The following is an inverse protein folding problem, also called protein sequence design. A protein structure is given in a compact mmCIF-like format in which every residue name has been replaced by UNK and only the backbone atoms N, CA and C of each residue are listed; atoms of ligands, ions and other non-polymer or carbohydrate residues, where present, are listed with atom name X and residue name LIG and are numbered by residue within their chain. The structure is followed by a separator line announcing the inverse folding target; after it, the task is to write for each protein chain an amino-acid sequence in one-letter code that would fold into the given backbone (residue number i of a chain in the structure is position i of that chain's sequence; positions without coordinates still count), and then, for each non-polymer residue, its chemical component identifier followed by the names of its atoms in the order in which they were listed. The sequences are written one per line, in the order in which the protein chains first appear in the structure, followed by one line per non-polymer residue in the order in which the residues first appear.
data_IF_775308359884
#
_entry.id   IF_775308359884
#
_cell.length_a   1.000
_cell.length_b   1.000
_cell.length_c   1.000
_cell.angle_alpha   90.00
_cell.angle_beta   90.00
_cell.angle_gamma   90.00
#
_symmetry.space_group_name_H-M   'P 1'
#
loop_
_entity.id
_entity.type
_entity.pdbx_description
1 polymer ?
#
# COMPACT_ATOMS: atom_id res chain seq x y z
N UNK A 1 33.13 -1.37 -31.06
CA UNK A 1 32.05 -2.49 -31.59
C UNK A 1 32.09 -3.72 -30.18
N UNK A 2 31.21 -3.28 -29.32
CA UNK A 2 30.71 -4.01 -28.15
C UNK A 2 29.40 -5.05 -28.51
N UNK A 3 29.68 -6.18 -29.16
CA UNK A 3 28.72 -6.89 -29.25
C UNK A 3 27.98 -7.42 -27.99
N UNK A 4 26.84 -6.81 -27.36
CA UNK A 4 26.01 -7.93 -26.38
C UNK A 4 25.37 -8.95 -27.09
N UNK A 5 25.87 -10.18 -26.29
CA UNK A 5 24.84 -11.59 -26.50
C UNK A 5 23.76 -11.50 -26.24
N UNK A 6 22.57 -12.05 -27.17
CA UNK A 6 21.03 -11.82 -26.50
C UNK A 6 21.30 -12.58 -24.96
N UNK A 7 19.70 -12.58 -24.16
CA UNK A 7 19.94 -12.43 -23.16
C UNK A 7 19.15 -14.17 -23.50
N UNK A 8 19.85 -15.31 -23.96
CA UNK A 8 19.50 -16.45 -23.77
C UNK A 8 19.26 -17.35 -22.62
N UNK A 9 18.40 -17.16 -21.66
CA UNK A 9 18.24 -17.78 -20.28
C UNK A 9 17.09 -16.96 -19.22
N UNK A 10 16.34 -16.98 -19.87
CA UNK A 10 15.41 -16.47 -18.69
C UNK A 10 14.93 -17.55 -18.00
N UNK A 11 14.90 -17.76 -16.77
CA UNK A 11 14.02 -18.66 -16.33
C UNK A 11 12.75 -18.63 -15.93
N UNK A 12 11.60 -19.82 -16.41
CA UNK A 12 10.86 -19.44 -16.00
C UNK A 12 9.90 -18.85 -15.06
N UNK A 13 9.67 -17.64 -14.57
CA UNK A 13 9.12 -16.95 -13.64
C UNK A 13 7.94 -17.61 -13.05
N UNK A 14 8.28 -18.55 -11.94
CA UNK A 14 7.24 -19.54 -11.59
C UNK A 14 6.74 -19.80 -10.08
N UNK A 15 7.40 -18.70 -9.35
CA UNK A 15 7.27 -18.20 -7.88
C UNK A 15 6.25 -17.32 -7.85
N UNK A 16 5.77 -17.19 -8.89
CA UNK A 16 3.88 -16.70 -8.36
C UNK A 16 3.46 -17.74 -8.39
N UNK A 17 2.62 -18.16 -6.98
CA UNK A 17 1.90 -19.42 -6.67
C UNK A 17 0.56 -19.31 -7.75
N UNK A 18 0.07 -20.18 -7.66
CA UNK A 18 -0.77 -20.87 -8.79
C UNK A 18 -1.79 -19.86 -8.86
N UNK A 19 -1.75 -18.88 -9.63
CA UNK A 19 -2.62 -17.53 -9.96
C UNK A 19 -4.54 -18.08 -10.44
N UNK A 20 -5.12 -17.91 -10.31
CA UNK A 20 -6.43 -18.35 -10.35
C UNK A 20 -6.62 -17.90 -12.37
N UNK A 21 -6.96 -18.93 -13.15
CA UNK A 21 -6.45 -19.20 -14.25
C UNK A 21 -6.94 -17.89 -14.50
N UNK A 22 -6.31 -16.21 -15.49
CA UNK A 22 -6.38 -15.26 -15.92
C UNK A 22 -7.81 -15.58 -16.82
N UNK A 23 -9.11 -14.32 -15.83
CA UNK A 23 -9.96 -14.23 -16.95
C UNK A 23 -9.83 -14.23 -18.04
N UNK A 24 -9.81 -14.83 -19.46
CA UNK A 24 -9.41 -14.51 -20.68
C UNK A 24 -9.61 -13.24 -20.92
N UNK A 25 -8.71 -12.09 -20.89
CA UNK A 25 -8.84 -11.06 -21.12
C UNK A 25 -9.20 -11.41 -22.79
N UNK A 26 -10.64 -10.71 -23.27
CA UNK A 26 -10.95 -10.90 -24.47
C UNK A 26 -9.58 -10.41 -25.97
N UNK A 27 -8.99 -11.34 -26.87
CA UNK A 27 -8.16 -10.93 -27.87
C UNK A 27 -8.38 -9.82 -28.45
N UNK A 28 -7.28 -8.45 -28.10
CA UNK A 28 -7.30 -7.15 -28.39
C UNK A 28 -7.56 -7.36 -30.06
N UNK A 29 -8.49 -6.69 -30.61
CA UNK A 29 -8.70 -6.20 -31.95
C UNK A 29 -7.84 -5.86 -33.04
N UNK A 30 -7.31 -6.05 -33.86
CA UNK A 30 -6.59 -5.69 -35.00
C UNK A 30 -6.27 -4.05 -35.07
N UNK A 31 -7.31 -3.35 -34.76
CA UNK A 31 -7.53 -1.77 -34.57
C UNK A 31 -6.82 -1.04 -33.07
N UNK A 32 -6.94 -1.89 -31.69
CA UNK A 32 -6.59 -2.00 -30.79
C UNK A 32 -5.01 -1.73 -31.11
N UNK A 33 -4.61 -2.87 -31.21
CA UNK A 33 -3.07 -3.45 -31.74
C UNK A 33 -2.41 -2.21 -32.38
N UNK A 34 -3.20 -1.95 -33.66
CA UNK A 34 -2.56 -0.57 -34.77
C UNK A 34 -2.66 0.92 -33.76
N UNK A 35 -3.61 0.91 -32.81
CA UNK A 35 -3.50 2.03 -31.90
C UNK A 35 -2.56 1.89 -30.86
N UNK A 36 -2.29 0.85 -30.38
CA UNK A 36 -1.22 0.17 -29.47
C UNK A 36 -0.14 1.02 -29.74
N UNK A 37 0.12 0.28 -31.49
CA UNK A 37 1.77 0.71 -31.92
C UNK A 37 1.72 2.01 -32.22
N UNK A 38 0.62 2.83 -32.75
CA UNK A 38 1.35 3.89 -32.82
C UNK A 38 0.83 4.83 -31.82
N UNK A 39 0.22 4.55 -30.13
CA UNK A 39 0.93 5.02 -29.12
C UNK A 39 2.26 5.10 -28.70
N UNK A 40 2.48 3.37 -28.90
CA UNK A 40 4.40 3.21 -28.67
C UNK A 40 5.40 3.37 -28.87
N UNK A 41 4.90 3.99 -30.54
CA UNK A 41 5.77 4.93 -31.49
C UNK A 41 6.25 6.27 -30.74
N UNK A 42 5.13 7.27 -30.42
CA UNK A 42 5.49 7.95 -29.49
C UNK A 42 6.09 8.17 -28.14
N UNK A 43 6.65 6.75 -27.64
CA UNK A 43 7.09 6.47 -26.50
C UNK A 43 8.26 5.90 -26.41
N UNK A 44 8.65 6.05 -27.91
CA UNK A 44 10.53 5.35 -27.70
C UNK A 44 11.28 5.60 -26.60
N UNK A 45 11.96 4.91 -25.83
CA UNK A 45 13.23 5.01 -24.75
C UNK A 45 12.93 6.28 -23.64
N UNK A 46 11.35 6.78 -23.93
CA UNK A 46 10.70 7.53 -22.86
C UNK A 46 9.22 7.45 -22.56
N UNK A 47 8.85 7.50 -21.15
CA UNK A 47 7.21 7.23 -20.40
C UNK A 47 6.42 8.40 -21.54
N UNK A 48 5.40 7.67 -21.61
CA UNK A 48 4.61 8.65 -22.43
C UNK A 48 2.97 8.11 -21.51
N UNK A 49 3.00 9.58 -20.74
CA UNK A 49 1.58 9.44 -19.72
C UNK A 49 0.31 9.79 -20.51
N UNK A 50 -0.45 8.77 -20.24
CA UNK A 50 -1.87 9.20 -21.08
C UNK A 50 -2.80 9.99 -19.54
N UNK A 51 -2.73 11.56 -19.77
CA UNK A 51 -3.40 12.07 -18.73
C UNK A 51 -4.62 12.11 -18.38
N UNK A 52 -5.37 10.92 -18.76
CA UNK A 52 -6.54 10.72 -19.02
C UNK A 52 -7.03 9.30 -18.21
N UNK A 53 -6.29 7.90 -18.41
CA UNK A 53 -5.82 6.83 -18.14
C UNK A 53 -5.03 7.04 -17.08
N UNK A 54 -3.90 7.62 -17.21
CA UNK A 54 -3.15 7.59 -15.95
C UNK A 54 -2.35 6.44 -16.21
N UNK A 55 -1.82 6.20 -17.76
CA UNK A 55 -1.44 5.12 -17.91
C UNK A 55 -0.47 5.70 -18.78
N UNK A 56 1.32 4.66 -18.24
CA UNK A 56 2.52 5.10 -18.97
C UNK A 56 2.97 3.80 -20.28
N UNK A 57 3.21 4.38 -21.50
CA UNK A 57 3.56 3.40 -22.09
C UNK A 57 5.09 4.01 -22.39
N UNK A 58 5.98 2.91 -22.50
CA UNK A 58 7.19 2.67 -23.00
C UNK A 58 7.55 1.67 -24.35
N UNK A 59 7.95 2.38 -25.13
CA UNK A 59 9.08 1.41 -26.17
C UNK A 59 10.26 1.33 -25.88
N UNK A 60 10.89 0.12 -25.40
CA UNK A 60 12.49 0.24 -25.11
C UNK A 60 12.87 -0.43 -26.73
N UNK A 61 13.66 0.78 -27.48
CA UNK A 61 14.43 0.22 -28.71
C UNK A 61 15.58 -0.49 -28.87
N UNK A 62 16.05 -0.45 -28.37
CA UNK A 62 17.13 -1.86 -27.91
C UNK A 62 16.45 -3.17 -27.95
N UNK A 63 15.54 -3.55 -27.39
CA UNK A 63 15.12 -4.99 -27.60
C UNK A 63 13.87 -5.01 -28.15
N UNK A 64 12.92 -3.75 -28.18
CA UNK A 64 11.44 -3.96 -28.73
C UNK A 64 10.47 -4.49 -27.98
N UNK A 65 10.53 -4.15 -26.86
CA UNK A 65 9.69 -4.92 -26.09
C UNK A 65 8.67 -3.47 -25.59
N UNK A 66 7.50 -3.57 -25.26
CA UNK A 66 6.03 -2.48 -24.87
C UNK A 66 5.87 -2.80 -23.68
N UNK A 67 6.27 -1.78 -23.18
CA UNK A 67 5.75 -1.65 -21.11
C UNK A 67 4.93 -0.67 -20.98
N UNK A 68 3.92 -0.92 -20.76
CA UNK A 68 2.61 -0.32 -20.01
C UNK A 68 2.52 0.31 -18.52
N UNK A 69 2.79 1.22 -17.81
CA UNK A 69 2.94 1.39 -16.37
C UNK A 69 1.16 1.49 -16.23
N UNK A 70 0.45 0.73 -15.64
CA UNK A 70 -1.16 1.07 -14.97
C UNK A 70 -0.53 1.90 -13.67
N UNK A 71 -0.25 3.29 -13.45
CA UNK A 71 -0.33 4.01 -12.41
C UNK A 71 -1.24 3.54 -10.81
N UNK A 72 -3.00 3.54 -11.46
CA UNK A 72 -3.66 3.61 -10.59
C UNK A 72 -3.48 2.26 -9.56
N UNK A 73 -3.24 1.46 -10.77
CA UNK A 73 -3.04 -0.20 -9.58
C UNK A 73 -1.54 0.06 -9.60
N UNK A 74 -0.89 0.53 -10.10
CA UNK A 74 0.81 0.38 -9.40
C UNK A 74 1.25 -1.01 -10.46
N UNK A 75 0.83 -1.14 -11.59
CA UNK A 75 1.21 -2.14 -12.37
C UNK A 75 2.01 -2.28 -13.30
N UNK A 76 2.92 -2.57 -13.67
CA UNK A 76 3.67 -2.93 -15.03
C UNK A 76 3.52 -4.00 -15.70
N UNK A 77 2.48 -3.95 -17.03
CA UNK A 77 2.64 -4.77 -17.82
C UNK A 77 3.72 -4.75 -18.83
N UNK A 78 4.34 -5.88 -19.62
CA UNK A 78 4.73 -6.37 -20.86
C UNK A 78 3.89 -6.95 -22.03
N UNK A 79 3.61 -6.23 -23.04
CA UNK A 79 3.22 -6.67 -23.95
C UNK A 79 3.56 -7.30 -24.78
N UNK A 80 2.80 -8.43 -25.35
CA UNK A 80 4.02 -9.93 -25.77
C UNK A 80 3.16 -9.03 -27.77
N UNK A 81 4.12 -8.74 -28.84
CA UNK A 81 4.29 -8.42 -29.98
C UNK A 81 3.36 -9.46 -31.13
N UNK A 82 3.58 -10.83 -30.42
CA UNK A 82 3.20 -11.87 -31.49
C UNK A 82 1.25 -11.96 -31.08
N UNK A 83 1.45 -12.10 -30.01
CA UNK A 83 -0.51 -12.46 -30.02
C UNK A 83 -1.07 -10.98 -28.79
N UNK A 84 -0.41 -10.53 -28.93
CA UNK A 84 -1.15 -8.87 -28.21
C UNK A 84 -1.30 -9.22 -26.67
N UNK A 85 -0.77 -10.48 -26.29
CA UNK A 85 -1.07 -10.32 -24.75
C UNK A 85 -0.30 -9.78 -23.64
N UNK A 86 -0.96 -9.26 -22.93
CA UNK A 86 -0.31 -8.31 -21.45
C UNK A 86 -0.19 -9.05 -20.54
N UNK A 87 1.00 -9.41 -20.04
CA UNK A 87 1.78 -10.36 -19.13
C UNK A 87 2.51 -9.24 -17.76
N UNK A 88 2.05 -9.19 -16.47
CA UNK A 88 1.81 -8.86 -15.69
C UNK A 88 4.11 -9.03 -15.31
N UNK A 89 4.53 -7.77 -15.35
CA UNK A 89 6.00 -8.14 -15.43
C UNK A 89 6.56 -7.56 -13.78
N UNK A 90 5.65 -6.27 -12.76
CA UNK A 90 6.28 -5.91 -11.56
C UNK A 90 4.81 -5.49 -11.02
N UNK A 91 4.32 -5.43 -9.84
CA UNK A 91 3.46 -4.75 -9.05
C UNK A 91 4.37 -4.03 -7.72
N UNK A 92 3.69 -2.55 -7.70
CA UNK A 92 3.75 -2.24 -6.61
C UNK A 92 3.96 -2.63 -4.89
N UNK A 93 2.91 -3.66 -5.34
CA UNK A 93 2.64 -4.24 -4.14
C UNK A 93 3.57 -5.67 -3.51
N UNK A 94 4.31 -5.90 -4.61
CA UNK A 94 5.69 -6.97 -4.46
C UNK A 94 6.77 -6.54 -5.32
N UNK A 95 7.52 -5.51 -4.81
CA UNK A 95 8.67 -4.53 -5.19
C UNK A 95 9.78 -5.63 -5.50
N UNK A 96 9.64 -6.55 -4.98
CA UNK A 96 11.07 -7.83 -4.89
C UNK A 96 10.68 -8.72 -6.55
N UNK A 97 9.77 -8.88 -7.05
CA UNK A 97 9.01 -9.58 -7.89
C UNK A 97 9.73 -9.07 -8.91
N UNK A 98 10.77 -9.23 -9.87
CA UNK A 98 10.97 -8.75 -10.83
C UNK A 98 11.94 -7.33 -11.01
N UNK A 99 12.51 -7.30 -9.34
CA UNK A 99 12.81 -5.42 -9.36
C UNK A 99 14.10 -5.47 -10.52
N UNK A 100 14.62 -5.86 -10.93
CA UNK A 100 15.98 -5.81 -12.16
C UNK A 100 15.15 -5.36 -13.42
N UNK A 101 14.11 -5.36 -13.63
CA UNK A 101 13.22 -4.30 -14.62
C UNK A 101 14.13 -3.64 -14.68
N UNK A 102 13.86 -2.38 -13.74
CA UNK A 102 14.54 -1.18 -13.49
C UNK A 102 15.79 -0.70 -13.62
N UNK A 103 16.57 -1.59 -13.89
CA UNK A 103 17.75 -1.60 -13.92
C UNK A 103 18.17 -1.35 -15.52
N UNK A 104 16.71 -1.60 -16.32
CA UNK A 104 16.68 -1.53 -18.12
C UNK A 104 15.75 -0.03 -18.42
N UNK A 105 14.64 0.14 -17.69
CA UNK A 105 13.87 0.51 -17.96
C UNK A 105 13.96 1.90 -16.72
N UNK A 106 13.78 3.10 -17.34
CA UNK A 106 13.84 4.49 -16.74
C UNK A 106 13.04 4.45 -15.62
N UNK A 107 12.55 4.37 -14.33
CA UNK A 107 11.72 4.41 -13.81
C UNK A 107 10.35 5.68 -13.95
N UNK A 108 9.05 4.97 -14.22
CA UNK A 108 8.06 5.83 -14.37
C UNK A 108 7.89 6.66 -13.40
N UNK A 109 7.27 8.45 -14.24
CA UNK A 109 7.31 9.48 -13.74
C UNK A 109 5.87 8.99 -12.66
N UNK A 110 6.09 8.56 -11.74
CA UNK A 110 5.02 8.22 -10.35
C UNK A 110 4.13 9.02 -9.97
N UNK A 111 4.53 10.25 -10.77
CA UNK A 111 3.26 11.43 -10.31
C UNK A 111 2.80 12.26 -11.90
N UNK A 112 1.78 12.09 -12.71
CA UNK A 112 1.80 12.76 -13.82
C UNK A 112 1.62 14.07 -13.51
N UNK A 113 1.65 14.66 -12.59
CA UNK A 113 2.16 16.23 -11.89
C UNK A 113 2.88 16.23 -12.03
N UNK A 114 4.08 15.54 -11.89
CA UNK A 114 5.24 15.92 -11.83
C UNK A 114 6.06 15.82 -13.57
N UNK A 115 4.95 15.61 -14.41
CA UNK A 115 4.86 16.07 -15.80
C UNK A 115 4.47 16.88 -16.72
N UNK A 116 3.22 16.62 -16.01
CA UNK A 116 2.00 17.90 -16.22
C UNK A 116 2.50 19.07 -15.50
N UNK A 117 3.30 19.44 -15.02
CA UNK A 117 4.27 20.54 -15.04
C UNK A 117 4.73 20.49 -16.34
N UNK A 118 4.25 20.58 -17.57
CA UNK A 118 4.45 21.24 -18.06
C UNK A 118 5.18 22.47 -17.66
N UNK A 119 6.49 23.06 -18.60
CA UNK A 119 6.64 23.93 -18.56
C UNK A 119 5.82 25.24 -18.27
N UNK A 120 5.36 25.50 -17.09
CA UNK A 120 4.16 26.85 -16.96
C UNK A 120 4.19 27.86 -18.17
N UNK A 121 3.90 28.04 -19.33
CA UNK A 121 4.15 28.84 -20.13
C UNK A 121 4.67 29.89 -19.67
N UNK A 122 4.59 30.38 -18.36
CA UNK A 122 5.33 31.36 -17.63
C UNK A 122 7.00 31.61 -17.61
N UNK A 123 7.22 30.48 -17.95
CA UNK A 123 9.01 29.89 -17.25
C UNK A 123 8.73 29.81 -15.37
N UNK A 124 8.29 29.81 -14.90
CA UNK A 124 7.90 30.50 -13.32
C UNK A 124 8.18 28.91 -12.46
N UNK A 125 9.46 28.86 -11.76
CA UNK A 125 9.88 27.31 -11.45
C UNK A 125 8.90 27.38 -10.47
N UNK A 126 8.12 25.91 -9.91
CA UNK A 126 7.33 25.92 -8.63
C UNK A 126 7.93 26.57 -7.34
N UNK A 127 7.12 27.29 -6.36
CA UNK A 127 7.21 27.78 -5.23
C UNK A 127 7.54 26.67 -4.73
N UNK A 128 8.76 26.63 -3.89
CA UNK A 128 8.86 25.68 -3.51
C UNK A 128 8.97 26.17 -1.76
N UNK A 129 7.99 26.98 -1.14
CA UNK A 129 7.46 27.20 0.14
C UNK A 129 6.08 27.46 -0.04
N UNK A 130 5.26 27.55 -1.15
CA UNK A 130 3.95 27.07 -1.37
C UNK A 130 4.28 25.62 -0.88
N UNK A 131 3.40 25.18 0.42
CA UNK A 131 3.32 23.76 0.48
C UNK A 131 1.71 23.55 1.66
N UNK A 132 1.14 22.27 1.35
CA UNK A 132 0.20 21.80 2.45
C UNK A 132 0.42 20.76 3.11
N UNK A 133 0.37 20.82 4.66
CA UNK A 133 0.39 20.57 5.48
C UNK A 133 -1.33 19.60 5.40
N UNK A 134 -1.58 18.11 5.48
CA UNK A 134 -2.17 17.33 5.73
C UNK A 134 -2.50 16.78 7.47
N UNK A 135 -3.08 17.23 8.05
CA UNK A 135 -3.00 16.79 9.19
C UNK A 135 -4.22 15.42 9.20
N UNK A 136 -4.10 13.83 9.12
CA UNK A 136 -4.54 13.01 8.92
C UNK A 136 -5.06 11.92 10.37
N UNK A 137 -5.94 12.13 10.26
CA UNK A 137 -6.58 11.09 11.80
C UNK A 137 -7.60 9.83 10.59
N UNK A 138 -7.60 9.00 11.34
CA UNK A 138 -8.30 7.72 10.95
C UNK A 138 -9.51 7.72 11.50
N UNK A 139 -10.92 7.59 11.17
CA UNK A 139 -12.00 7.73 11.87
C UNK A 139 -12.27 6.63 12.70
N UNK A 140 -11.85 5.12 12.63
CA UNK A 140 -11.58 4.54 13.76
C UNK A 140 -10.82 4.65 14.98
N UNK A 141 -9.48 5.67 14.91
CA UNK A 141 -8.84 6.34 15.63
C UNK A 141 -7.70 5.29 15.38
N UNK A 142 -7.23 4.87 14.47
CA UNK A 142 -6.46 3.67 14.13
C UNK A 142 -4.86 5.32 13.96
N UNK A 143 -3.44 4.47 14.82
CA UNK A 143 -2.34 4.84 14.66
C UNK A 143 -1.29 4.21 13.26
N UNK A 144 -0.29 4.64 13.36
CA UNK A 144 0.60 3.78 12.31
C UNK A 144 1.11 2.82 13.09
N UNK A 145 1.28 2.07 12.54
CA UNK A 145 1.89 0.37 12.76
C UNK A 145 3.13 0.55 13.64
N UNK A 146 3.06 -0.03 14.51
CA UNK A 146 4.83 0.02 15.68
C UNK A 146 6.30 -0.46 14.80
N UNK A 147 5.28 -1.86 14.01
CA UNK A 147 6.60 -2.03 12.98
C UNK A 147 7.03 -0.87 11.83
N UNK A 148 6.31 -0.60 11.29
CA UNK A 148 6.26 0.15 10.63
C UNK A 148 7.20 1.59 10.84
N UNK A 149 6.82 2.47 11.98
CA UNK A 149 7.30 3.23 12.78
C UNK A 149 8.92 3.16 12.92
N UNK A 150 9.09 1.23 13.88
CA UNK A 150 10.31 1.18 14.38
C UNK A 150 11.32 1.38 13.40
N UNK A 151 10.90 0.59 12.11
CA UNK A 151 11.45 0.40 11.01
C UNK A 151 12.16 2.15 10.35
N UNK A 152 10.98 2.64 10.47
CA UNK A 152 11.77 3.80 9.81
C UNK A 152 11.95 4.90 10.91
N UNK A 153 11.95 5.09 11.87
CA UNK A 153 12.98 5.53 13.33
C UNK A 153 14.17 5.09 13.15
N UNK A 154 14.47 3.37 13.02
CA UNK A 154 16.03 2.93 12.85
C UNK A 154 16.26 3.74 11.50
N UNK A 155 16.20 3.54 10.63
CA UNK A 155 16.85 3.85 9.30
C UNK A 155 16.87 5.83 9.23
N UNK A 156 16.27 6.75 10.09
CA UNK A 156 16.24 7.57 9.87
C UNK A 156 17.40 7.98 11.48
N UNK A 157 17.46 6.75 12.20
CA UNK A 157 18.89 7.39 13.18
C UNK A 157 20.16 7.03 12.56
N UNK A 158 20.13 5.82 11.70
CA UNK A 158 21.22 5.42 11.04
C UNK A 158 21.63 6.77 10.34
N UNK A 159 21.06 7.08 9.13
CA UNK A 159 20.92 8.19 8.10
C UNK A 159 21.51 9.18 8.68
N UNK A 160 20.89 10.35 9.71
CA UNK A 160 21.06 11.29 10.55
C UNK A 160 21.90 11.11 11.56
N UNK A 161 22.76 9.76 11.88
CA UNK A 161 24.26 9.68 12.46
C UNK A 161 23.62 9.80 14.06
N UNK A 162 22.66 9.97 14.84
CA UNK A 162 21.81 10.38 15.91
C UNK A 162 22.26 9.14 16.96
N UNK A 163 23.16 10.24 17.92
CA UNK A 163 23.73 9.23 19.44
C UNK A 163 22.28 8.58 20.15
N UNK A 164 23.29 7.26 20.90
CA UNK A 164 21.74 6.51 21.51
C UNK A 164 20.79 7.24 22.36
N UNK A 165 21.20 8.20 22.68
CA UNK A 165 20.19 9.46 23.55
C UNK A 165 19.34 10.01 22.56
N UNK A 166 19.67 10.32 21.68
CA UNK A 166 18.57 10.63 21.10
C UNK A 166 17.35 9.79 20.15
N UNK A 167 18.32 8.91 19.88
CA UNK A 167 17.32 7.40 18.77
C UNK A 167 16.42 7.15 20.33
N UNK A 168 16.81 7.16 21.48
CA UNK A 168 16.17 7.09 22.45
C UNK A 168 14.48 8.06 22.76
N UNK A 169 15.22 9.45 22.66
CA UNK A 169 14.28 10.31 22.79
C UNK A 169 13.01 10.11 21.92
N UNK A 170 13.69 9.77 20.53
CA UNK A 170 12.71 9.83 19.25
C UNK A 170 11.62 8.03 19.26
N UNK A 171 12.18 7.30 19.68
CA UNK A 171 11.45 5.92 20.53
C UNK A 171 10.66 6.29 21.13
N UNK A 172 11.00 7.25 21.85
CA UNK A 172 10.21 7.34 23.61
C UNK A 172 8.84 8.15 22.91
N UNK A 173 8.63 9.11 22.04
CA UNK A 173 7.32 9.81 21.68
C UNK A 173 6.24 9.00 20.83
N UNK A 174 4.86 9.80 21.23
CA UNK A 174 3.85 9.05 20.78
C UNK A 174 4.28 9.07 19.14
N UNK A 175 3.13 7.70 18.05
CA UNK A 175 3.26 7.16 16.85
C UNK A 175 3.22 8.55 16.22
N UNK A 176 2.33 9.38 16.04
CA UNK A 176 2.02 10.97 15.45
C UNK A 176 3.33 11.91 15.82
N UNK A 177 3.87 12.06 16.77
CA UNK A 177 5.15 12.63 16.84
C UNK A 177 6.23 12.33 16.18
N UNK A 178 5.89 10.54 16.42
CA UNK A 178 7.78 10.46 15.60
C UNK A 178 7.20 10.39 14.26
N UNK A 179 6.21 9.96 13.59
CA UNK A 179 6.15 10.39 11.70
C UNK A 179 6.60 11.82 11.58
N UNK A 180 5.82 12.89 12.35
CA UNK A 180 5.97 14.18 12.11
C UNK A 180 7.46 14.48 11.46
N UNK A 181 8.32 14.17 13.09
CA UNK A 181 9.80 14.50 12.93
C UNK A 181 10.33 13.94 11.77
N UNK A 182 10.27 12.12 11.41
CA UNK A 182 10.90 11.96 10.53
C UNK A 182 10.78 12.53 9.34
N UNK A 183 9.50 13.12 9.23
CA UNK A 183 9.49 13.97 7.95
C UNK A 183 9.60 15.33 8.18
N UNK A 184 10.23 15.99 9.00
CA UNK A 184 9.70 17.46 8.93
C UNK A 184 11.67 17.81 9.62
N UNK A 185 11.83 16.73 10.33
CA UNK A 185 13.40 17.38 11.02
C UNK A 185 14.51 17.19 9.61
N UNK A 186 15.45 18.77 9.94
CA UNK A 186 15.81 18.74 8.89
C UNK A 186 17.44 19.35 9.70
N UNK A 187 18.78 19.02 9.35
CA UNK A 187 19.78 19.69 9.50
C UNK A 187 20.47 19.52 8.55
N UNK A 188 21.27 20.58 8.13
CA UNK A 188 22.77 20.84 7.44
C UNK A 188 23.71 20.49 7.84
N UNK A 189 24.55 20.78 9.05
CA UNK A 189 25.41 20.68 10.05
C UNK A 189 25.68 19.23 10.38
N UNK A 190 27.08 18.69 10.23
CA UNK A 190 27.42 17.56 10.83
C UNK A 190 27.05 17.17 12.20
N UNK A 191 28.41 18.53 12.66
CA UNK A 191 28.18 18.43 13.85
C UNK A 191 27.59 19.01 14.70
N UNK A 192 27.01 17.87 15.59
CA UNK A 192 25.68 18.75 16.07
C UNK A 192 24.75 18.05 16.38
N UNK A 193 24.43 17.55 15.05
CA UNK A 193 23.24 16.95 14.62
C UNK A 193 21.81 16.26 15.89
N UNK A 194 22.62 15.44 16.49
CA UNK A 194 21.82 14.92 17.80
C UNK A 194 21.73 16.10 18.80
N UNK A 195 22.54 16.69 19.10
CA UNK A 195 21.71 18.05 19.96
C UNK A 195 20.81 18.76 19.54
N UNK A 196 20.89 19.77 17.67
CA UNK A 196 19.56 19.99 17.88
C UNK A 196 18.72 19.48 17.20
N UNK A 197 19.18 17.93 16.89
CA UNK A 197 17.13 16.79 16.85
C UNK A 197 17.16 17.06 18.09
N UNK A 198 17.40 16.95 19.40
CA UNK A 198 17.22 16.84 21.12
C UNK A 198 16.48 18.41 20.92
N UNK A 199 17.20 19.99 20.83
CA UNK A 199 16.93 20.60 20.57
C UNK A 199 15.17 20.72 20.06
N UNK A 200 15.10 20.36 18.82
CA UNK A 200 14.12 20.46 17.79
C UNK A 200 12.85 19.75 18.65
N UNK A 201 13.09 18.42 19.15
CA UNK A 201 11.79 17.48 19.87
C UNK A 201 11.35 18.72 21.21
N UNK A 202 12.33 19.43 21.77
CA UNK A 202 12.10 20.08 23.46
C UNK A 202 11.51 21.16 22.75
N UNK A 203 12.04 21.51 21.70
CA UNK A 203 11.26 22.68 21.17
C UNK A 203 9.46 22.59 20.70
N UNK A 204 9.59 21.50 19.85
CA UNK A 204 8.09 21.17 19.40
C UNK A 204 7.20 20.42 21.35
N UNK A 205 7.85 19.90 22.00
CA UNK A 205 7.15 19.52 22.92
C UNK A 205 6.77 20.62 24.13
N UNK A 206 7.53 21.55 24.20
CA UNK A 206 7.15 22.72 24.93
C UNK A 206 6.02 23.40 24.42
N UNK A 207 5.72 23.13 22.94
CA UNK A 207 4.11 23.89 22.48
C UNK A 207 2.86 23.22 22.90
N UNK A 208 2.30 24.05 23.36
CA UNK A 208 0.94 24.36 23.98
C UNK A 208 -0.16 23.46 23.46
N UNK A 209 0.23 23.38 21.74
CA UNK A 209 -0.46 22.40 20.81
C UNK A 209 0.39 21.72 19.98
N UNK A 210 0.97 20.59 20.04
CA UNK A 210 1.82 19.94 19.23
C UNK A 210 1.67 19.92 17.76
N UNK A 211 2.48 20.37 16.52
CA UNK A 211 1.82 20.39 15.46
C UNK A 211 0.71 19.15 15.02
N UNK A 212 1.43 18.14 15.48
CA UNK A 212 0.51 16.98 15.36
C UNK A 212 -0.95 15.66 15.83
N UNK A 213 -0.91 17.03 16.72
CA UNK A 213 -2.17 16.78 17.80
C UNK A 213 -2.30 15.49 17.98
N UNK A 214 -3.67 14.92 17.97
CA UNK A 214 -4.40 13.79 18.25
C UNK A 214 -4.39 13.05 16.60
N UNK A 215 -3.17 13.55 15.52
CA UNK A 215 -3.69 12.54 14.15
C UNK A 215 -2.89 11.42 14.28
N UNK A 216 -3.07 10.36 13.48
CA UNK A 216 -2.31 9.29 13.07
C UNK A 216 -1.25 9.57 12.41
N UNK A 217 -0.99 10.58 11.31
CA UNK A 217 0.48 10.90 10.33
C UNK A 217 0.04 12.28 9.61
N UNK A 218 1.28 12.42 9.43
CA UNK A 218 1.25 14.14 8.52
C UNK A 218 1.50 13.99 7.37
N UNK A 219 1.01 14.24 6.01
CA UNK A 219 1.91 14.44 4.95
C UNK A 219 2.25 15.96 4.38
N UNK A 220 3.08 15.87 3.56
CA UNK A 220 3.47 17.29 3.03
C UNK A 220 3.21 17.16 1.35
N UNK A 221 2.29 18.07 0.90
CA UNK A 221 2.16 18.32 -0.64
C UNK A 221 2.61 19.77 -0.89
N UNK A 222 3.49 19.36 -1.70
CA UNK A 222 4.37 20.54 -2.57
C UNK A 222 3.41 21.24 -3.35
N UNK A 223 4.37 22.28 -4.25
CA UNK A 223 2.97 22.96 -5.43
C UNK A 223 3.19 22.38 -6.64
N UNK A 224 4.34 20.54 -6.49
CA UNK A 224 3.84 19.57 -7.82
C UNK A 224 2.41 19.21 -7.61
N UNK A 225 1.59 18.85 -6.15
CA UNK A 225 0.75 18.20 -5.67
C UNK A 225 0.89 17.14 -4.83
N UNK A 226 -0.15 16.32 -4.76
CA UNK A 226 -0.21 14.93 -4.40
C UNK A 226 -1.20 13.85 -4.50
N UNK A 227 -0.96 12.67 -4.81
CA UNK A 227 -1.90 11.94 -4.88
C UNK A 227 -2.01 11.64 -3.33
N UNK A 228 -3.51 11.06 -2.91
CA UNK A 228 -3.35 10.80 -1.77
C UNK A 228 -4.80 9.41 -1.96
N UNK A 229 -4.27 8.11 -1.32
CA UNK A 229 -4.69 7.12 -1.47
C UNK A 229 -3.83 5.86 -1.00
N UNK A 230 -3.95 4.42 -1.11
CA UNK A 230 -3.07 3.23 -0.42
C UNK A 230 -1.78 3.39 -1.34
N UNK A 231 -1.25 4.29 -2.72
CA UNK A 231 -0.22 4.65 -3.09
C UNK A 231 1.09 5.37 -2.36
N UNK A 232 0.57 5.86 -1.19
CA UNK A 232 1.50 6.49 0.06
C UNK A 232 1.82 5.01 0.78
N UNK A 233 2.52 4.82 1.26
CA UNK A 233 3.24 3.76 2.39
C UNK A 233 2.40 3.58 4.03
N UNK A 234 2.51 5.40 3.95
CA UNK A 234 1.68 5.65 5.22
C UNK A 234 0.61 5.35 5.75
N UNK A 235 -0.36 5.81 4.63
CA UNK A 235 -1.71 5.73 4.41
C UNK A 235 -1.95 4.09 4.09
N UNK A 236 -1.23 3.36 3.16
CA UNK A 236 -1.76 1.73 3.32
C UNK A 236 -1.26 0.76 4.54
N UNK A 237 -0.75 1.52 5.21
CA UNK A 237 -0.24 0.67 6.57
C UNK A 237 -0.90 1.52 7.56
N UNK A 238 -1.19 2.54 7.33
CA UNK A 238 -2.77 3.17 8.37
C UNK A 238 -3.36 2.42 7.82
N UNK A 239 -4.59 1.96 7.15
CA UNK A 239 -5.63 1.59 6.46
C UNK A 239 -5.54 0.30 6.19
N UNK A 240 -4.70 -0.83 7.25
CA UNK A 240 -4.27 -2.55 6.19
C UNK A 240 -5.44 -2.72 6.74
N UNK A 241 -6.09 -2.85 7.86
CA UNK A 241 -7.11 -3.44 9.02
C UNK A 241 -8.19 -3.23 7.72
N UNK A 242 -8.34 -1.49 7.44
CA UNK A 242 -9.61 -1.81 6.23
C UNK A 242 -9.83 -2.13 5.42
N UNK A 243 -11.33 -2.51 5.08
CA UNK A 243 -11.40 -3.00 3.43
C UNK A 243 -10.81 -2.43 2.14
N UNK A 244 -10.05 -3.05 1.24
CA UNK A 244 -9.32 -2.40 0.14
C UNK A 244 -10.91 -1.54 -0.69
N UNK A 245 -11.41 -1.26 -0.28
CA UNK A 245 -12.59 -0.86 -1.70
C UNK A 245 -12.54 0.58 -0.35
N UNK A 246 -12.58 0.69 0.77
CA UNK A 246 -12.79 2.16 1.20
C UNK A 246 -11.52 3.02 1.27
N UNK A 247 -10.34 2.37 1.21
CA UNK A 247 -9.39 3.93 0.20
C UNK A 247 -8.63 2.93 -1.15
N UNK A 248 -8.80 3.38 -2.23
CA UNK A 248 -8.29 2.90 -3.29
C UNK A 248 -6.64 3.52 -3.14
N UNK A 249 -6.05 2.98 -4.42
CA UNK A 249 -4.80 3.23 -4.59
C UNK A 249 -3.98 4.68 -4.91
N UNK A 250 -4.76 5.00 -5.87
CA UNK A 250 -4.87 6.56 -6.12
C UNK A 250 -6.75 7.14 -5.78
N UNK A 251 -6.81 7.34 -4.36
CA UNK A 251 -8.45 7.76 -4.69
C UNK A 251 -8.90 9.66 -5.07
N UNK A 252 -7.87 10.05 -4.25
CA UNK A 252 -8.10 12.03 -4.87
C UNK A 252 -7.00 12.31 -5.53
N UNK A 253 -6.99 13.39 -5.78
CA UNK A 253 -4.96 14.37 -6.16
C UNK A 253 -5.86 15.62 -5.94
N UNK A 254 -4.39 16.33 -5.29
CA UNK A 254 -4.49 17.64 -4.76
C UNK A 254 -3.44 17.87 -5.95
N UNK A 255 -3.93 19.27 -6.79
CA UNK A 255 -2.67 19.93 -7.74
C UNK A 255 -2.38 21.21 -6.70
N UNK A 256 -1.72 21.90 -7.31
CA UNK A 256 -0.71 23.37 -7.21
C UNK A 256 -1.65 23.98 -8.46
N UNK A 257 -2.09 25.24 -8.47
CA UNK A 257 -2.02 26.27 -9.36
C UNK A 257 -1.62 27.54 -8.81
N UNK A 258 -0.72 28.10 -9.29
CA UNK A 258 -0.29 29.73 -8.81
C UNK A 258 -0.72 29.57 -7.13
N UNK A 259 0.42 28.71 -6.19
CA UNK A 259 0.74 28.65 -4.92
C UNK A 259 -1.02 28.29 -4.50
N UNK A 260 -1.26 27.64 -5.02
CA UNK A 260 -3.31 27.31 -4.37
C UNK A 260 -3.59 26.24 -4.66
N UNK A 261 -4.04 24.95 -3.74
CA UNK A 261 -4.38 23.68 -4.15
C UNK A 261 -5.44 23.86 -4.87
N UNK A 262 -6.06 22.73 -5.30
CA UNK A 262 -7.46 22.34 -5.48
C UNK A 262 -7.64 20.93 -5.79
N UNK A 263 -8.45 19.99 -5.35
CA UNK A 263 -8.74 18.99 -5.41
C UNK A 263 -9.78 18.21 -6.21
N UNK A 264 -9.90 16.73 -6.62
CA UNK A 264 -10.70 16.29 -7.35
C UNK A 264 -10.71 14.82 -6.85
N UNK A 265 -11.68 14.14 -7.48
CA UNK A 265 -11.69 12.76 -6.66
C UNK A 265 -11.06 12.34 -8.01
N UNK A 266 -11.29 10.83 -7.65
CA UNK A 266 -10.87 10.17 -9.09
C UNK A 266 -11.49 8.76 -9.46
N UNK A 267 -12.64 8.78 -8.54
CA UNK A 267 -13.67 8.11 -8.92
C UNK A 267 -13.43 6.85 -8.81
N UNK A 268 -12.45 6.52 -8.42
CA UNK A 268 -11.79 5.00 -8.17
C UNK A 268 -12.44 4.03 -6.98
N UNK A 269 -13.00 5.04 -5.92
CA UNK A 269 -13.28 4.32 -4.65
C UNK A 269 -15.06 4.59 -4.20
N UNK A 270 -15.92 3.59 -3.66
CA UNK A 270 -17.26 3.93 -3.72
C UNK A 270 -17.41 5.01 -2.76
N UNK A 271 -16.48 5.16 -1.41
CA UNK A 271 -16.68 6.00 -0.41
C UNK A 271 -16.33 7.66 -1.13
N UNK A 272 -16.00 7.47 -2.16
CA UNK A 272 -15.61 9.10 -2.61
C UNK A 272 -14.57 10.06 -1.70
N UNK A 273 -14.87 11.31 -2.09
CA UNK A 273 -14.42 12.48 -1.52
C UNK A 273 -15.03 13.34 -1.25
N UNK A 274 -14.99 13.99 0.61
CA UNK A 274 -15.85 14.81 0.44
C UNK A 274 -14.81 15.94 1.28
N UNK A 275 -15.47 17.37 0.61
CA UNK A 275 -14.63 18.53 1.33
C UNK A 275 -15.57 19.28 2.30
N UNK A 276 -15.29 19.57 3.36
CA UNK A 276 -16.42 20.51 4.59
C UNK A 276 -17.73 19.72 4.49
N UNK A 277 -17.68 18.87 4.15
CA UNK A 277 -18.92 17.71 4.41
C UNK A 277 -19.55 18.30 2.66
N UNK A 278 -19.20 18.62 1.81
CA UNK A 278 -19.51 18.24 0.29
C UNK A 278 -19.23 17.68 -0.55
N UNK A 279 -19.58 16.53 -1.17
CA UNK A 279 -18.98 15.61 -1.93
C UNK A 279 -18.36 16.42 -3.50
N UNK A 280 -16.74 15.97 -3.32
CA UNK A 280 -15.95 16.11 -4.63
C UNK A 280 -16.06 15.24 -5.54
N UNK A 281 -16.56 15.78 -6.71
CA UNK A 281 -16.35 15.15 -8.23
C UNK A 281 -14.97 14.84 -8.77
N UNK A 282 -15.16 14.42 -10.43
CA UNK A 282 -13.91 14.14 -10.94
C UNK A 282 -13.39 15.76 -10.87
N UNK A 283 -14.36 16.83 -11.24
CA UNK A 283 -14.07 18.02 -11.15
C UNK A 283 -12.97 18.77 -10.33
N UNK A 284 -12.29 19.82 -10.73
CA UNK A 284 -10.97 20.20 -8.95
C UNK A 284 -11.82 21.39 -8.83
N UNK A 285 -11.96 21.51 -7.16
CA UNK A 285 -12.88 21.97 -6.37
C UNK A 285 -11.72 22.55 -5.54
N UNK A 286 -12.07 24.26 -5.46
CA UNK A 286 -10.52 24.84 -4.31
C UNK A 286 -10.98 26.60 -5.06
N UNK A 287 -10.02 27.59 -4.89
CA UNK A 287 -8.99 27.00 -3.32
C UNK A 287 -9.53 26.26 -2.50
N UNK A 288 -8.56 25.28 -1.69
CA UNK A 288 -8.61 24.81 -0.76
C UNK A 288 -8.07 25.90 0.62
N UNK A 289 -8.69 26.42 1.67
CA UNK A 289 -8.03 26.51 3.09
C UNK A 289 -7.58 26.19 3.91
N UNK A 290 -6.91 26.51 4.53
CA UNK A 290 -6.26 26.45 5.76
C UNK A 290 -7.85 26.43 6.87
N UNK A 291 -7.53 25.12 7.41
CA UNK A 291 -8.67 24.46 8.32
C UNK A 291 -9.54 23.84 7.34
N UNK A 292 -9.61 23.82 6.23
CA UNK A 292 -10.35 22.68 5.86
C UNK A 292 -10.21 21.25 5.91
N UNK A 293 -11.52 20.83 5.80
CA UNK A 293 -11.59 19.28 6.65
C UNK A 293 -11.99 18.14 5.46
N UNK A 294 -10.95 17.77 4.38
CA UNK A 294 -11.35 16.78 3.32
C UNK A 294 -11.08 15.28 3.98
N UNK A 295 -12.16 14.86 3.57
CA UNK A 295 -12.52 13.12 4.21
C UNK A 295 -12.49 12.26 2.52
N UNK A 296 -11.31 11.12 3.08
CA UNK A 296 -10.96 10.05 1.99
C UNK A 296 -11.14 8.66 2.43
N UNK A 297 -12.25 8.18 2.03
CA UNK A 297 -12.88 7.26 2.54
C UNK A 297 -12.62 7.14 4.35
N UNK A 298 -11.75 6.22 5.00
CA UNK A 298 -11.95 6.20 6.38
C UNK A 298 -11.07 7.61 6.93
N UNK A 299 -10.49 8.38 5.60
CA UNK A 299 -9.46 8.84 6.23
C UNK A 299 -10.10 10.45 6.22
N UNK A 300 -9.83 11.12 7.79
CA UNK A 300 -10.26 12.86 7.90
C UNK A 300 -8.97 13.61 8.24
N UNK A 301 -8.98 14.49 7.06
CA UNK A 301 -8.04 15.47 6.93
C UNK A 301 -8.21 16.61 6.65
N UNK A 302 -7.34 17.41 8.14
CA UNK A 302 -7.31 18.38 8.07
C UNK A 302 -6.39 19.41 7.40
N UNK A 303 -6.67 20.23 6.83
CA UNK A 303 -5.99 20.77 5.70
C UNK A 303 -4.78 22.22 6.19
N UNK A 304 -3.99 22.66 6.31
CA UNK A 304 -3.15 23.56 6.63
C UNK A 304 -2.00 24.39 5.61
N UNK A 305 -2.43 25.60 5.41
CA UNK A 305 -1.55 25.84 4.14
C UNK A 305 -0.52 26.53 4.54
N UNK A 306 0.75 26.68 4.37
CA UNK A 306 1.72 27.87 4.62
C UNK A 306 1.74 28.80 4.41
N UNK A 307 2.15 29.97 4.87
CA UNK A 307 1.68 31.49 4.95
C UNK A 307 2.59 31.68 3.72
N UNK A 308 2.93 31.24 2.71
CA UNK A 308 2.83 32.23 1.49
C UNK A 308 1.69 31.60 0.51
N UNK A 309 1.10 30.21 0.65
CA UNK A 309 0.04 29.72 0.03
C UNK A 309 -1.38 30.54 0.53
N UNK A 310 -1.53 31.10 2.10
CA UNK A 310 -2.66 31.55 2.67
C UNK A 310 -2.70 33.14 2.23
N UNK A 311 -1.81 33.75 1.77
CA UNK A 311 -1.18 35.05 1.47
C UNK A 311 -2.10 35.81 0.24
N UNK A 312 -1.88 34.62 -1.33
CA UNK A 312 -2.01 34.91 -2.63
C UNK A 312 -3.50 35.80 -3.04
N UNK A 313 -3.43 37.08 -3.06
CA UNK A 313 -5.16 37.24 -3.69
C UNK A 313 -5.43 36.66 -4.46
N UNK A 314 -6.36 36.46 -4.59
CA UNK A 314 -7.22 36.07 -6.05
C UNK A 314 -7.15 37.07 -7.01
N UNK A 315 -5.96 37.03 -7.97
CA UNK A 315 -5.52 38.19 -8.89
C UNK A 315 -7.11 38.30 -10.02
N UNK A 316 -7.13 39.69 -9.72
CA UNK A 316 -8.32 40.53 -10.61
C UNK A 316 -8.73 40.41 -11.21
N UNK A 317 -7.64 39.69 -12.76
CA UNK A 317 -7.90 39.27 -13.54
C UNK A 317 -8.71 37.95 -13.98
N UNK A 318 -8.13 36.78 -12.41
CA UNK A 318 -9.18 35.84 -12.52
C UNK A 318 -10.46 35.71 -12.18
N UNK A 319 -10.24 37.03 -11.15
CA UNK A 319 -12.12 37.09 -11.05
C UNK A 319 -12.51 38.24 -12.53
N UNK A 320 -11.98 38.89 -13.12
CA UNK A 320 -12.78 39.32 -14.35
C UNK A 320 -13.31 38.36 -15.35
N UNK A 321 -12.25 36.64 -15.49
CA UNK A 321 -13.47 35.83 -16.07
C UNK A 321 -13.96 34.96 -15.40
N UNK A 322 -14.23 35.32 -13.93
CA UNK A 322 -15.28 34.94 -12.91
C UNK A 322 -16.30 35.81 -13.18
N UNK A 323 -16.10 37.03 -12.68
CA UNK A 323 -17.38 38.10 -12.14
C UNK A 323 -18.49 38.87 -13.19
N UNK A 324 -17.67 38.25 -14.70
CA UNK A 324 -18.73 38.12 -16.03
C UNK A 324 -20.15 37.49 -16.21
N UNK A 325 -20.28 36.64 -14.84
CA UNK A 325 -21.18 35.44 -14.74
C UNK A 325 -21.41 35.57 -13.30
N UNK A 326 -21.37 36.56 -12.53
CA UNK A 326 -21.42 37.04 -11.17
C UNK A 326 -22.93 36.58 -10.17
N UNK A 327 -23.81 37.09 -11.45
CA UNK A 327 -25.63 36.52 -11.57
C UNK A 327 -25.67 34.90 -11.72
N UNK A 328 -24.87 34.52 -12.59
CA UNK A 328 -25.20 33.20 -12.52
C UNK A 328 -24.14 32.36 -11.85
N UNK A 329 -23.03 32.54 -10.99
CA UNK A 329 -22.51 31.90 -10.25
C UNK A 329 -23.04 32.00 -8.87
N UNK A 330 -23.40 32.96 -8.50
CA UNK A 330 -24.55 32.81 -7.46
C UNK A 330 -25.25 31.75 -7.23
N UNK A 331 -26.20 31.26 -8.74
CA UNK A 331 -26.77 30.41 -9.23
C UNK A 331 -26.07 29.07 -9.15
N UNK A 332 -24.81 28.69 -9.78
CA UNK A 332 -24.04 27.85 -10.11
C UNK A 332 -23.37 27.62 -8.61
N UNK A 333 -23.01 28.51 -6.95
CA UNK A 333 -22.46 28.17 -6.40
C UNK A 333 -23.91 27.83 -5.58
N UNK A 334 -25.06 27.78 -5.87
CA UNK A 334 -26.59 27.55 -4.86
C UNK A 334 -26.76 26.06 -5.96
N UNK A 335 -26.06 25.82 -7.20
CA UNK A 335 -26.25 24.40 -7.74
C UNK A 335 -24.90 23.24 -7.65
N UNK A 336 -24.14 23.83 -7.55
CA UNK A 336 -22.83 22.95 -7.29
C UNK A 336 -23.00 22.48 -5.47
N UNK A 337 -22.86 23.78 -4.88
CA UNK A 337 -23.40 23.84 -3.08
C UNK A 337 -25.02 23.45 -2.66
N UNK A 338 -25.77 22.91 -3.95
CA UNK A 338 -27.09 22.75 -3.25
C UNK A 338 -26.56 21.43 -2.37
N UNK A 339 -26.53 21.62 -1.17
CA UNK A 339 -26.68 19.98 -0.58
C UNK A 339 -27.00 18.74 -1.97
N UNK A 340 -26.43 17.90 -1.89
CA UNK A 340 -27.15 16.75 -2.50
C UNK A 340 -27.65 16.84 -1.54
N UNK A 341 -29.22 16.46 -1.70
CA UNK A 341 -30.54 17.11 -0.64
C UNK A 341 -30.19 15.21 0.02
N UNK A 342 -30.45 15.49 1.74
CA UNK A 342 -30.73 14.00 1.99
C UNK A 342 -31.91 13.13 1.45
N UNK A 343 -32.80 14.08 0.28
CA UNK A 343 -33.50 13.42 -0.26
C UNK A 343 -32.52 12.78 -1.55
N UNK A 344 -31.48 13.11 -2.20
CA UNK A 344 -30.66 12.74 -3.12
C UNK A 344 -29.90 11.90 -2.61
N UNK A 345 -29.16 11.36 -1.80
CA UNK A 345 -28.38 10.60 -1.16
C UNK A 345 -29.11 9.54 -0.57
N UNK A 346 -30.30 9.45 0.05
CA UNK A 346 -31.96 8.52 0.31
C UNK A 346 -32.16 7.81 -1.50
N UNK A 347 -32.20 9.09 -2.39
CA UNK A 347 -32.53 8.26 -3.80
C UNK A 347 -31.46 7.47 -4.54
N UNK A 348 -30.40 7.82 -4.16
CA UNK A 348 -28.94 6.99 -4.98
C UNK A 348 -28.93 5.55 -4.29
N UNK A 349 -29.01 5.73 -2.99
CA UNK A 349 -29.30 4.46 -1.93
C UNK A 349 -30.12 4.04 -2.50
N UNK A 350 -31.21 4.39 -2.99
CA UNK A 350 -32.78 3.29 -3.13
C UNK A 350 -32.55 3.19 -4.50
N UNK A 351 -32.00 3.99 -5.14
CA UNK A 351 -31.66 3.21 -6.65
C UNK A 351 -30.32 1.78 -6.63
N UNK A 352 -29.81 2.32 -5.87
CA UNK A 352 -28.80 0.76 -5.96
C UNK A 352 -29.29 -0.31 -5.08
N UNK A 353 -30.39 -0.14 -4.20
CA UNK A 353 -30.61 -0.79 -4.04
C UNK A 353 -32.05 -1.93 -4.60
N UNK A 354 -32.48 -0.64 -5.57
CA UNK A 354 -33.08 -1.30 -6.42
C UNK A 354 -32.68 -2.03 -7.94
N UNK A 355 -31.75 -2.00 -7.76
CA UNK A 355 -30.46 -2.63 -8.70
C UNK A 355 -30.50 -3.72 -7.97
N UNK A 356 -30.24 -3.98 -6.80
CA UNK A 356 -29.71 -5.41 -6.04
C UNK A 356 -30.86 -6.23 -6.31
N UNK A 357 -32.37 -5.69 -5.76
CA UNK A 357 -33.54 -6.12 -6.13
C UNK A 357 -33.84 -6.76 -7.23
N UNK A 358 -33.84 -5.90 -8.35
CA UNK A 358 -33.91 -6.43 -9.77
C UNK A 358 -32.58 -7.41 -10.28
N UNK A 359 -31.65 -7.68 -9.78
CA UNK A 359 -30.76 -8.03 -10.15
C UNK A 359 -30.92 -9.28 -9.45
N UNK A 360 -31.66 -9.57 -8.40
CA UNK A 360 -32.44 -10.79 -7.42
C UNK A 360 -33.25 -10.98 -8.00
N UNK A 361 -34.28 -10.61 -8.12
CA UNK A 361 -35.52 -10.51 -9.40
C UNK A 361 -34.68 -11.42 -10.60
N UNK A 362 -34.01 -10.96 -11.27
CA UNK A 362 -33.00 -11.53 -12.30
C UNK A 362 -32.82 -13.39 -11.60
N UNK A 363 -32.66 -13.58 -10.93
CA UNK A 363 -32.41 -14.70 -10.17
C UNK A 363 -33.17 -15.39 -10.05
N UNK A 364 -34.17 -14.81 -9.19
CA UNK A 364 -35.36 -15.38 -9.36
C UNK A 364 -36.19 -15.91 -10.46
N UNK A 365 -36.79 -14.98 -11.34
CA UNK A 365 -36.78 -15.24 -12.65
C UNK A 365 -36.06 -16.39 -13.89
N UNK A 366 -34.96 -16.66 -13.49
CA UNK A 366 -34.10 -17.73 -14.35
C UNK A 366 -34.05 -19.24 -13.31
N UNK A 367 -34.86 -18.71 -12.17
CA UNK A 367 -35.29 -20.60 -11.41
C UNK A 367 -36.13 -21.19 -12.58
N UNK A 368 -36.78 -21.28 -13.74
CA UNK A 368 -37.12 -21.30 -14.66
C UNK A 368 -36.11 -22.63 -15.60
N UNK A 369 -36.07 -23.78 -15.11
CA UNK A 369 -35.65 -25.22 -15.69
C UNK A 369 -35.09 -24.98 -16.85
N UNK A 370 -34.20 -24.27 -17.57
CA UNK A 370 -33.47 -24.34 -18.88
C UNK A 370 -32.35 -23.85 -18.73
N UNK A 371 -32.44 -22.96 -17.74
CA UNK A 371 -31.48 -21.84 -17.53
C UNK A 371 -30.84 -22.01 -16.43
N UNK A 372 -31.20 -22.68 -15.18
CA UNK A 372 -30.95 -23.15 -14.42
C UNK A 372 -30.05 -24.03 -14.02
N UNK A 373 -29.75 -25.35 -14.99
CA UNK A 373 -28.61 -26.35 -14.36
C UNK A 373 -27.39 -26.06 -14.66
N UNK A 374 -27.18 -25.14 -15.98
CA UNK A 374 -26.18 -24.44 -16.13
C UNK A 374 -25.60 -23.32 -15.35
N UNK A 375 -26.03 -22.79 -14.83
CA UNK A 375 -25.64 -21.77 -13.87
C UNK A 375 -25.14 -22.38 -12.05
N UNK A 376 -26.87 -23.22 -11.77
CA UNK A 376 -26.35 -24.34 -10.67
C UNK A 376 -25.38 -25.39 -10.55
N UNK A 377 -25.26 -25.44 -12.11
CA UNK A 377 -23.37 -26.25 -12.12
C UNK A 377 -22.64 -25.63 -12.61
N UNK A 378 -22.24 -24.17 -12.69
CA UNK A 378 -21.13 -23.04 -12.35
C UNK A 378 -21.09 -22.80 -10.85
N UNK A 379 -22.28 -22.94 -10.30
CA UNK A 379 -22.14 -22.32 -8.39
C UNK A 379 -21.91 -23.57 -7.70
N UNK A 380 -21.89 -24.82 -8.12
CA UNK A 380 -21.74 -25.66 -7.35
C UNK A 380 -20.18 -25.94 -8.33
N UNK A 381 -20.03 -25.92 -8.60
CA UNK A 381 -18.26 -25.47 -8.92
C UNK A 381 -17.72 -24.60 -8.71
N UNK A 382 -18.12 -23.41 -8.19
CA UNK A 382 -17.33 -22.75 -7.45
C UNK A 382 -18.31 -22.67 -6.36
N UNK A 383 -18.16 -23.60 -5.42
CA UNK A 383 -18.42 -23.55 -4.27
C UNK A 383 -17.60 -24.93 -3.79
N UNK A 384 -17.43 -25.59 -4.69
CA UNK A 384 -16.49 -26.35 -4.74
C UNK A 384 -15.21 -26.47 -4.83
N UNK A 385 -15.18 -25.49 -5.74
CA UNK A 385 -13.41 -24.85 -5.34
C UNK A 385 -13.08 -23.62 -3.96
N UNK A 386 -14.36 -23.70 -3.21
CA UNK A 386 -14.17 -22.59 -2.23
C UNK A 386 -14.12 -23.37 -1.29
N UNK A 387 -14.82 -24.43 -1.05
CA UNK A 387 -14.47 -25.43 0.04
C UNK A 387 -13.11 -26.69 -0.13
N UNK A 388 -12.53 -27.03 -1.28
CA UNK A 388 -11.49 -26.86 -1.49
C UNK A 388 -10.26 -26.07 -1.23
N UNK A 389 -10.27 -24.65 -1.16
CA UNK A 389 -9.50 -23.83 -1.04
C UNK A 389 -9.59 -23.55 0.42
N UNK A 390 -10.81 -23.68 1.44
CA UNK A 390 -10.86 -23.92 3.21
C UNK A 390 -10.52 -25.09 3.03
N UNK A 391 -10.54 -26.16 2.36
CA UNK A 391 -9.80 -27.63 3.30
C UNK A 391 -7.82 -27.28 2.99
N UNK A 392 -7.74 -26.56 1.85
CA UNK A 392 -6.39 -26.61 1.43
C UNK A 392 -5.48 -25.37 2.66
N UNK A 393 -6.49 -24.69 2.58
CA UNK A 393 -5.78 -23.50 4.16
C UNK A 393 -5.74 -23.95 5.02
N UNK A 394 -7.22 -24.68 6.04
CA UNK A 394 -7.10 -25.89 6.77
C UNK A 394 -6.06 -27.02 7.09
N UNK A 395 -5.46 -27.38 5.91
CA UNK A 395 -4.37 -28.23 5.69
C UNK A 395 -3.26 -27.76 6.15
N UNK A 396 -2.63 -26.64 5.71
CA UNK A 396 -1.30 -25.55 5.36
C UNK A 396 -1.38 -25.37 7.00
N UNK A 397 -2.53 -25.06 7.89
CA UNK A 397 -2.92 -24.26 8.99
C UNK A 397 -2.20 -25.42 10.01
N UNK A 398 -3.04 -26.45 9.47
CA UNK A 398 -2.24 -28.13 10.29
C UNK A 398 -0.70 -28.84 10.29
N UNK A 399 -0.54 -27.91 9.28
CA UNK A 399 0.68 -28.55 9.21
C UNK A 399 2.23 -27.45 9.62
N UNK A 400 1.51 -26.44 9.68
CA UNK A 400 1.82 -24.83 10.88
C UNK A 400 1.97 -25.35 12.06
N UNK A 401 0.53 -25.52 12.69
CA UNK A 401 -0.08 -25.61 14.02
C UNK A 401 0.85 -27.23 14.80
N UNK A 402 0.88 -28.01 13.37
CA UNK A 402 1.77 -29.02 14.69
C UNK A 402 3.34 -28.77 15.01
N UNK A 403 4.37 -28.38 14.37
CA UNK A 403 5.24 -28.36 14.54
C UNK A 403 5.71 -27.11 15.69
N UNK A 404 4.47 -26.14 15.79
CA UNK A 404 4.74 -25.13 16.64
C UNK A 404 4.15 -25.93 17.99
N UNK A 405 2.70 -26.67 18.29
CA UNK A 405 2.47 -27.05 19.11
C UNK A 405 3.93 -28.23 19.62
N UNK A 406 4.21 -29.06 18.71
CA UNK A 406 5.71 -30.29 19.20
C UNK A 406 6.63 -28.67 19.65
N UNK A 407 6.90 -28.00 19.44
CA UNK A 407 8.08 -26.99 19.31
C UNK A 407 7.66 -26.75 21.33
N UNK A 408 5.98 -25.88 21.12
CA UNK A 408 5.92 -25.51 22.70
C UNK A 408 6.07 -26.53 23.51
N UNK A 409 5.60 -27.87 23.20
CA UNK A 409 5.48 -29.14 24.46
C UNK A 409 7.32 -29.10 24.90
N UNK A 410 8.02 -29.16 23.74
CA UNK A 410 9.17 -29.19 23.90
C UNK A 410 10.15 -28.59 24.82
N UNK A 411 9.67 -27.10 24.46
CA UNK A 411 10.23 -25.96 24.89
C UNK A 411 9.58 -25.73 26.62
N UNK A 412 8.68 -26.48 26.75
CA UNK A 412 7.79 -26.59 28.40
C UNK A 412 7.59 -24.84 28.52
N UNK A 413 6.55 -23.88 27.10
CA UNK A 413 6.25 -22.55 27.50
C UNK A 413 4.81 -23.23 26.74
N UNK A 414 3.92 -22.63 27.37
CA UNK A 414 2.19 -22.23 27.58
C UNK A 414 2.28 -21.50 25.76
N UNK A 415 1.22 -21.67 25.38
CA UNK A 415 1.05 -20.88 23.76
C UNK A 415 0.77 -19.50 23.54
N UNK A 416 0.35 -18.98 24.90
CA UNK A 416 0.78 -17.40 25.34
C UNK A 416 2.55 -17.00 25.18
N UNK A 417 3.60 -18.30 25.11
CA UNK A 417 4.95 -17.78 25.06
C UNK A 417 5.30 -18.22 26.62
N UNK A 418 4.39 -18.08 27.81
CA UNK A 418 5.24 -18.03 29.57
C UNK A 418 5.80 -19.67 29.41
N UNK A 419 6.77 -19.26 30.33
CA UNK A 419 7.44 -20.68 30.49
C UNK A 419 6.78 -21.36 31.58
N UNK A 420 5.58 -22.36 31.42
CA UNK A 420 5.20 -23.65 32.51
C UNK A 420 6.20 -23.73 33.05
N UNK A 421 6.78 -22.98 33.82
CA UNK A 421 7.57 -23.60 35.23
C UNK A 421 7.19 -24.90 35.87
N UNK A 422 7.91 -25.91 35.40
CA UNK A 422 7.65 -27.14 36.07
C UNK A 422 7.34 -27.19 38.10
N UNK A 423 6.50 -26.59 38.48
CA UNK A 423 6.49 -26.01 39.93
C UNK A 423 7.05 -27.72 40.76
N UNK A 424 8.11 -27.62 41.88
CA UNK A 424 8.15 -28.47 42.62
C UNK A 424 9.76 -29.22 42.62
N UNK A 425 10.33 -28.45 42.58
CA UNK A 425 11.92 -28.89 43.22
C UNK A 425 13.01 -28.11 43.46
N UNK A 426 13.03 -26.63 44.51
CA UNK A 426 13.99 -25.68 45.07
C UNK A 426 15.18 -26.24 44.90
N UNK A 427 15.78 -25.09 43.43
CA UNK A 427 16.88 -25.02 42.76
C UNK A 427 17.76 -24.00 43.85
N UNK A 428 18.54 -24.58 44.71
CA UNK A 428 19.53 -23.77 45.42
C UNK A 428 20.39 -23.20 44.63
N UNK A 429 21.04 -21.93 45.36
CA UNK A 429 21.37 -20.84 44.07
C UNK A 429 22.73 -21.53 43.69
N UNK A 430 22.71 -20.81 42.21
CA UNK A 430 24.34 -21.17 41.73
C UNK A 430 25.35 -20.51 42.40
N UNK A 431 25.98 -21.08 43.23
CA UNK A 431 27.55 -20.98 44.04
C UNK A 431 28.56 -21.20 43.47
N UNK A 432 28.92 -20.23 42.23
CA UNK A 432 30.05 -21.29 41.66
C UNK A 432 31.04 -21.89 42.89
N UNK A 433 30.89 -23.34 43.04
CA UNK A 433 32.51 -24.12 43.56
C UNK A 433 32.91 -24.69 42.68
N UNK A 434 34.04 -24.56 43.00
CA UNK A 434 35.21 -25.43 42.10
C UNK A 434 35.87 -26.63 43.05
N UNK A 435 35.79 -27.46 42.11
CA UNK A 435 35.98 -28.95 42.76
C UNK A 435 36.03 -29.87 41.72
N UNK A 436 36.98 -30.69 41.23
CA UNK A 436 37.07 -31.92 41.12
C UNK A 436 36.45 -33.14 40.68
N UNK A 437 36.01 -33.36 39.71
CA UNK A 437 36.07 -34.92 39.49
C UNK A 437 35.33 -35.18 38.14
N UNK A 438 36.26 -35.93 37.18
CA UNK A 438 35.17 -36.27 35.96
C UNK A 438 34.86 -37.73 36.34
N UNK A 439 33.16 -37.50 36.42
CA UNK A 439 32.94 -39.14 36.17
C UNK A 439 32.12 -39.65 35.12
N UNK A 440 32.44 -40.48 34.11
CA UNK A 440 31.85 -40.84 32.96
C UNK A 440 30.38 -40.74 33.30
N UNK A 441 30.42 -40.07 32.33
CA UNK A 441 28.54 -40.18 31.57
C UNK A 441 28.25 -41.55 30.81
N UNK A 442 27.26 -42.40 31.68
CA UNK A 442 26.71 -43.50 30.85
C UNK A 442 26.24 -43.43 29.59
N UNK A 443 26.34 -44.56 29.12
CA UNK A 443 25.90 -44.54 27.59
C UNK A 443 24.83 -44.71 27.55
N UNK A 444 23.80 -43.62 27.19
CA UNK A 444 22.42 -43.22 27.02
C UNK A 444 22.17 -43.82 25.51
N UNK A 445 22.97 -44.81 24.88
CA UNK A 445 22.11 -45.34 23.41
C UNK A 445 22.12 -47.02 24.00
N UNK A 446 21.69 -47.58 24.88
CA UNK A 446 21.40 -49.06 24.92
C UNK A 446 20.44 -48.89 24.46
N UNK A 447 19.07 -50.21 23.39
CA UNK A 447 18.20 -49.65 22.72
C UNK A 447 17.53 -50.50 23.51
N UNK A 448 17.72 -51.26 24.96
CA UNK A 448 17.10 -52.59 25.52
C UNK A 448 16.60 -51.52 27.01
N UNK A 449 17.07 -50.54 26.71
CA UNK A 449 15.88 -49.32 28.33
C UNK A 449 15.41 -48.45 27.52
N UNK A 450 14.78 -48.57 26.30
CA UNK A 450 14.24 -47.18 25.91
C UNK A 450 12.79 -47.33 26.52
N UNK A 451 12.11 -46.84 26.73
CA UNK A 451 10.83 -47.05 26.87
C UNK A 451 9.61 -47.69 25.57
N UNK A 452 8.79 -48.51 25.63
CA UNK A 452 8.17 -48.54 24.81
C UNK A 452 7.58 -47.41 23.56
N UNK A 453 7.22 -46.35 23.86
CA UNK A 453 6.65 -45.28 22.97
C UNK A 453 8.24 -44.49 22.06
N UNK A 454 9.67 -44.72 23.00
CA UNK A 454 10.79 -43.94 22.20
C UNK A 454 10.75 -45.42 21.28
N UNK A 455 10.57 -46.63 21.40
CA UNK A 455 11.20 -47.34 20.54
C UNK A 455 10.10 -47.79 19.30
N UNK A 456 8.84 -46.81 19.70
CA UNK A 456 7.97 -47.04 18.55
C UNK A 456 8.56 -45.39 17.66
N UNK A 457 9.04 -44.78 18.11
CA UNK A 457 9.25 -43.30 17.00
C UNK A 457 10.90 -43.79 16.75
N UNK A 458 11.94 -44.13 17.73
CA UNK A 458 13.01 -44.72 16.81
C UNK A 458 12.41 -45.60 15.33
N UNK A 459 11.81 -46.72 15.73
CA UNK A 459 11.33 -47.50 14.31
C UNK A 459 10.86 -46.66 13.33
N UNK A 460 9.88 -45.41 13.99
CA UNK A 460 9.48 -45.08 12.67
C UNK A 460 10.31 -43.98 12.01
N UNK A 461 11.37 -43.74 12.59
CA UNK A 461 12.77 -42.54 12.25
C UNK A 461 13.03 -43.17 11.56
N UNK A 462 13.42 -44.72 11.74
CA UNK A 462 14.12 -45.33 10.96
C UNK A 462 13.37 -45.89 9.65
N UNK A 463 12.33 -46.24 9.37
CA UNK A 463 11.61 -46.00 7.90
C UNK A 463 11.41 -45.11 7.26
N UNK A 464 11.57 -43.82 8.13
CA UNK A 464 11.58 -42.34 7.34
C UNK A 464 12.97 -42.12 6.62
N UNK A 465 13.90 -42.64 7.14
CA UNK A 465 15.32 -42.70 7.12
C UNK A 465 15.73 -43.38 5.59
N UNK A 466 15.35 -44.89 5.58
CA UNK A 466 15.51 -45.89 4.72
C UNK A 466 14.78 -45.46 3.68
N UNK A 467 13.41 -44.86 3.56
CA UNK A 467 12.20 -44.57 2.24
C UNK A 467 13.18 -43.27 1.77
N UNK A 468 13.92 -42.35 2.44
CA UNK A 468 14.38 -41.28 2.07
C UNK A 468 15.70 -41.69 1.03
N UNK A 469 16.72 -42.61 2.10
CA UNK A 469 17.72 -43.00 1.13
C UNK A 469 17.00 -43.90 -0.34
N UNK A 470 15.95 -44.87 0.03
CA UNK A 470 15.66 -45.54 -1.22
C UNK A 470 14.83 -44.36 -2.05
N UNK A 471 14.75 -43.36 -2.18
CA UNK A 471 14.70 -42.18 -3.36
C UNK A 471 15.61 -41.21 -3.73
N UNK A 472 16.66 -41.54 -2.88
CA UNK A 472 18.06 -40.94 -3.45
C UNK A 472 19.10 -41.50 -4.21
N UNK A 473 18.53 -43.45 -4.57
CA UNK A 473 19.19 -44.00 -5.48
C UNK A 473 18.43 -44.09 -6.28
#
# INVERSE_FOLDING_TARGET
PVFYAPLVGRAPASEIGPEMPPEMVPAKTKAEIRLMVNTFRAAKDRWKIDGQSMKGFYLHSESGYLYCWDQPTGVLYEYEQADGQCRVVWKSALPAVNAEIWQVLPLPPTDPASMQAAPSETGLLPNIDAYLILTIAHEAGHQLPADVLKVAADEFVARMTLHSRAAQRLRKLSPAAQHFILQNFRCEEEKGRSEEFLSYVDKLLRRPRPPWGNSACTLLAHSAGAIIGRCCPDLDALCRSDPPERLAQAHCKIKSDQDRFFVCDLGTSSDGTDLDGFVVSEEWVGPLKSGSLLTVGPLRIKIQLSDMAKDTPIPTSLKRSLSAEDDEDAEWQRKVYQSVSKEDRVQLRRKQQEYKDRAEERRQRTKGEAGSVAIDSLVSRFNGIVEAEKAATEAEEQRVEMPTLAAHREANMSTDGSFLGGGGFERAGIGFQSGSSAELIPNVLDPRNLSNKDRGQLKTQMRYEQAERAERR
#
